data_IF_002171025661
#
_entry.id   IF_002171025661
#
_cell.length_a   1.000
_cell.length_b   1.000
_cell.length_c   1.000
_cell.angle_alpha   90.00
_cell.angle_beta   90.00
_cell.angle_gamma   90.00
#
_symmetry.space_group_name_H-M   'P 1'
#
loop_
_entity.id
_entity.type
_entity.pdbx_description
1 polymer ?
#
# COMPACT_ATOMS: atom_id res chain seq x y z
N UNK A 1 -5.97 -2.71 -12.46
CA UNK A 1 -5.78 -1.20 -11.65
C UNK A 1 -3.70 -1.18 -12.55
N UNK A 2 -3.61 -0.06 -12.94
CA UNK A 2 -2.52 0.10 -13.16
C UNK A 2 -1.70 0.78 -12.21
N UNK A 3 0.08 0.95 -13.44
CA UNK A 3 0.90 1.51 -12.17
C UNK A 3 0.64 2.98 -12.31
N UNK A 4 0.93 3.75 -11.27
CA UNK A 4 0.51 4.78 -11.61
C UNK A 4 -1.12 5.25 -10.43
N UNK A 5 -1.84 4.35 -10.59
CA UNK A 5 -3.20 4.37 -10.06
C UNK A 5 -3.43 4.88 -8.23
N UNK A 6 -3.52 5.62 -7.99
CA UNK A 6 -3.73 6.08 -6.98
C UNK A 6 -5.29 4.86 -5.89
N UNK A 7 -4.76 4.39 -4.66
CA UNK A 7 -5.10 3.39 -4.20
C UNK A 7 -5.24 3.60 -2.27
N UNK A 8 -6.68 3.15 -2.09
CA UNK A 8 -6.23 3.10 -0.33
C UNK A 8 -6.49 1.56 -0.28
N UNK A 9 -5.72 1.17 0.86
CA UNK A 9 -5.83 -0.44 1.46
C UNK A 9 -7.33 -0.53 2.67
N UNK A 10 -7.95 -1.59 1.95
CA UNK A 10 -9.57 -1.44 2.08
C UNK A 10 -9.42 -2.32 4.07
N UNK A 11 -8.09 -2.97 4.32
CA UNK A 11 -7.99 -3.43 5.35
C UNK A 11 -6.65 -3.49 5.93
N UNK A 12 -6.18 -3.60 7.53
CA UNK A 12 -4.57 -3.50 7.41
C UNK A 12 -3.68 -4.63 6.59
N UNK A 13 -2.79 -4.58 6.38
CA UNK A 13 -1.66 -4.95 5.07
C UNK A 13 0.18 -5.27 5.96
N UNK A 14 -0.10 -6.06 5.82
CA UNK A 14 1.31 -6.72 7.00
C UNK A 14 1.68 -6.86 8.46
N UNK A 15 2.34 -6.52 8.76
CA UNK A 15 2.09 -7.17 10.52
C UNK A 15 3.32 -7.86 10.66
N UNK A 16 3.86 -8.29 12.08
CA UNK A 16 4.56 -8.93 12.54
C UNK A 16 5.86 -8.95 12.46
N UNK A 17 6.56 -9.32 11.38
CA UNK A 17 8.00 -9.04 10.97
C UNK A 17 8.13 -7.96 10.15
N UNK A 18 7.11 -7.60 9.43
CA UNK A 18 7.04 -6.95 8.11
C UNK A 18 6.25 -5.23 8.61
N UNK A 19 6.52 -4.35 7.41
CA UNK A 19 5.66 -3.50 8.07
C UNK A 19 4.36 -3.21 7.57
N UNK A 20 3.86 -2.78 8.90
CA UNK A 20 2.57 -2.33 9.11
C UNK A 20 1.86 -1.26 8.00
N UNK A 21 1.03 -1.48 6.68
CA UNK A 21 0.04 -0.46 7.07
C UNK A 21 -1.31 -0.61 7.15
N UNK A 22 -1.64 0.37 7.36
CA UNK A 22 -3.00 0.34 8.26
C UNK A 22 -4.35 0.71 7.64
N UNK A 23 -5.58 0.17 7.53
CA UNK A 23 -6.28 0.49 6.75
C UNK A 23 -6.83 1.36 6.88
N UNK A 24 -6.92 2.52 5.25
CA UNK A 24 -7.44 3.78 4.69
C UNK A 24 -5.92 4.21 4.62
N UNK A 25 -5.34 3.37 4.94
CA UNK A 25 -3.46 3.97 3.98
C UNK A 25 -3.91 4.55 2.47
N UNK A 26 -3.30 6.09 2.41
CA UNK A 26 -3.40 5.71 0.72
C UNK A 26 -1.93 5.48 0.50
N UNK A 27 -1.95 5.22 -1.19
CA UNK A 27 -0.81 4.50 -1.85
C UNK A 27 -0.93 5.06 -3.40
N UNK A 28 0.37 4.54 -3.87
CA UNK A 28 0.14 4.39 -5.60
C UNK A 28 0.64 3.34 -6.05
N UNK A 29 -0.14 2.39 -6.69
CA UNK A 29 0.67 1.45 -7.41
C UNK A 29 1.61 1.70 -8.07
N UNK A 30 2.97 1.17 -7.61
CA UNK A 30 4.14 1.14 -8.31
C UNK A 30 4.77 0.24 -9.42
N UNK A 31 3.65 -1.00 -8.95
CA UNK A 31 4.35 -2.11 -10.10
C UNK A 31 3.25 -3.44 -9.31
N UNK A 32 3.71 -4.07 -10.77
CA UNK A 32 2.43 -5.55 -11.27
C UNK A 32 3.86 -6.89 -11.32
N UNK A 33 3.32 -7.35 -10.43
CA UNK A 33 4.10 -8.72 -10.46
C UNK A 33 3.00 -9.76 -11.48
N UNK A 34 4.28 -10.71 -11.63
CA UNK A 34 3.38 -11.90 -12.56
C UNK A 34 2.71 -12.88 -12.07
N UNK A 35 2.66 -12.93 -10.83
CA UNK A 35 1.55 -13.60 -9.76
C UNK A 35 0.05 -12.79 -9.34
N UNK A 36 -0.03 -11.74 -10.07
CA UNK A 36 -0.87 -10.79 -10.23
C UNK A 36 -0.92 -9.88 -9.02
N UNK A 37 -0.08 -10.25 -8.05
CA UNK A 37 -0.56 -8.88 -6.83
C UNK A 37 0.36 -7.44 -7.61
N UNK A 38 0.10 -6.68 -6.39
CA UNK A 38 0.28 -5.04 -6.50
C UNK A 38 1.37 -4.94 -5.64
N UNK A 39 2.64 -4.02 -6.45
CA UNK A 39 3.82 -3.44 -5.56
C UNK A 39 3.00 -1.55 -5.06
N UNK A 40 2.61 -1.23 -3.96
CA UNK A 40 1.79 -0.51 -3.77
C UNK A 40 2.81 0.39 -2.89
N UNK A 41 3.23 1.69 -3.20
CA UNK A 41 3.97 2.42 -2.07
C UNK A 41 3.26 3.56 -1.30
N UNK A 42 2.57 3.01 -0.06
CA UNK A 42 2.13 3.47 0.96
C UNK A 42 2.70 4.92 1.43
N UNK A 43 1.79 6.17 1.81
CA UNK A 43 1.95 7.08 2.30
C UNK A 43 1.66 6.94 3.83
N UNK A 44 2.58 6.83 4.78
CA UNK A 44 1.99 5.99 6.08
C UNK A 44 2.27 8.08 7.03
N UNK A 45 2.11 8.39 7.79
CA UNK A 45 2.35 9.06 9.11
C UNK A 45 3.41 8.63 9.77
N UNK A 46 4.30 9.60 10.11
CA UNK A 46 5.68 9.49 10.22
C UNK A 46 5.55 9.93 11.73
N UNK A 47 6.87 9.47 13.03
CA UNK A 47 6.48 9.65 14.33
C UNK A 47 6.40 11.06 15.00
N UNK A 48 6.89 12.24 14.10
CA UNK A 48 7.26 13.36 14.02
C UNK A 48 6.57 14.65 13.47
N UNK A 49 4.70 13.90 12.64
CA UNK A 49 4.67 14.83 12.05
C UNK A 49 4.70 15.17 10.20
N UNK A 50 5.98 14.10 9.94
CA UNK A 50 6.00 14.07 8.88
C UNK A 50 4.89 13.00 8.02
N UNK A 51 5.49 12.48 6.83
CA UNK A 51 5.43 11.70 6.04
C UNK A 51 6.58 10.23 5.55
N UNK A 52 5.73 9.09 5.62
CA UNK A 52 7.14 7.85 4.94
C UNK A 52 6.53 7.12 3.81
N UNK A 53 7.09 6.41 3.08
CA UNK A 53 6.40 5.81 1.73
C UNK A 53 6.81 4.20 2.44
N UNK A 54 5.79 3.62 2.35
CA UNK A 54 6.71 1.98 2.50
C UNK A 54 5.56 1.49 1.65
N UNK A 55 6.75 0.65 0.94
CA UNK A 55 6.19 -0.20 -0.18
C UNK A 55 5.84 -1.17 0.18
N UNK A 56 4.54 -2.22 0.02
CA UNK A 56 4.29 -2.92 0.13
C UNK A 56 4.00 -4.04 -0.75
N UNK A 57 3.49 -4.90 -0.99
CA UNK A 57 3.26 -6.45 -1.95
C UNK A 57 2.00 -6.70 -1.42
N UNK A 58 1.11 -6.51 -2.25
CA UNK A 58 -0.60 -7.18 -1.77
C UNK A 58 -1.93 -7.40 -2.62
N UNK A 59 -2.36 -8.12 -2.65
CA UNK A 59 -3.35 -8.57 -3.43
C UNK A 59 -4.43 -7.45 -3.54
N UNK A 60 -4.92 -7.62 -5.16
CA UNK A 60 -5.80 -6.33 -5.92
C UNK A 60 -7.00 -6.24 -5.18
N UNK A 61 -7.62 -7.50 -4.50
CA UNK A 61 -8.33 -7.21 -3.57
C UNK A 61 -8.44 -6.35 -1.97
N UNK A 62 -7.08 -6.37 -1.39
CA UNK A 62 -6.80 -6.02 -0.42
C UNK A 62 -6.56 -4.22 -0.57
N UNK A 63 -6.84 -3.57 -1.50
CA UNK A 63 -6.87 -1.93 -2.17
C UNK A 63 -7.71 -1.40 -3.08
N UNK A 64 -8.35 -0.30 -2.65
CA UNK A 64 -9.32 -0.05 -3.41
C UNK A 64 -8.84 1.27 -4.10
N UNK A 65 -9.65 1.82 -5.70
CA UNK A 65 -8.74 3.22 -6.19
C UNK A 65 -9.39 4.27 -5.50
N UNK A 66 -8.82 5.46 -5.58
CA UNK A 66 -9.75 6.35 -5.00
C UNK A 66 -10.26 7.20 -5.60
#
# INVERSE_FOLDING_TARGET
>A
MQIGTNVKAVKDIGGGLTQSVPAGAKGTVVGRRFDGRLDVAFTLAGLLGGTRSVTATVAAADVATL
#
